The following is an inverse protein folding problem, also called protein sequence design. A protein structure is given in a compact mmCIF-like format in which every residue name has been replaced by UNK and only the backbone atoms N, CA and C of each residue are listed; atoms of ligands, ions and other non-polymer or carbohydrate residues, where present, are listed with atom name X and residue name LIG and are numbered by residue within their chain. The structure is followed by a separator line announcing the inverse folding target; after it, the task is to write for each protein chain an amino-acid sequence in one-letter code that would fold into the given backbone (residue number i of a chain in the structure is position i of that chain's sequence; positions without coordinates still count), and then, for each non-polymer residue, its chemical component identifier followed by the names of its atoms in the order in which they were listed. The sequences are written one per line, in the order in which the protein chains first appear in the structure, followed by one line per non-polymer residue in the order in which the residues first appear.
data_IF_336654615869
#
_entry.id   IF_336654615869
#
_cell.length_a   1.000
_cell.length_b   1.000
_cell.length_c   1.000
_cell.angle_alpha   90.00
_cell.angle_beta   90.00
_cell.angle_gamma   90.00
#
_symmetry.space_group_name_H-M   'P 1'
#
loop_
_entity.id
_entity.type
_entity.pdbx_description
1 polymer ?
#
# COMPACT_ATOMS: atom_id res chain seq x y z
N UNK A 1 41.52 48.09 2.47
CA UNK A 1 41.20 47.35 1.01
C UNK A 1 41.01 45.67 1.90
N UNK A 2 40.02 45.36 1.65
CA UNK A 2 39.31 43.47 1.72
C UNK A 2 39.55 43.40 3.31
N UNK A 3 38.20 42.58 4.08
CA UNK A 3 37.02 41.93 3.56
C UNK A 3 37.41 40.35 3.27
N UNK A 4 36.95 39.74 4.58
CA UNK A 4 37.52 38.33 4.21
C UNK A 4 36.63 37.92 5.41
N UNK A 5 35.19 37.42 4.63
CA UNK A 5 34.61 36.26 5.80
C UNK A 5 34.67 35.40 5.71
N UNK A 6 34.49 34.03 6.86
CA UNK A 6 35.00 32.95 6.53
C UNK A 6 33.49 32.69 7.18
N UNK A 7 32.74 31.97 6.43
CA UNK A 7 31.30 31.13 6.46
C UNK A 7 31.13 30.12 6.81
N UNK A 8 30.94 29.98 7.99
CA UNK A 8 30.93 28.16 8.27
C UNK A 8 30.34 27.56 7.14
N UNK A 9 30.58 26.53 7.06
CA UNK A 9 30.11 25.34 6.29
C UNK A 9 29.36 24.17 7.69
N UNK A 10 28.35 24.27 7.62
CA UNK A 10 27.24 23.10 8.17
C UNK A 10 28.06 22.01 7.62
N UNK A 11 28.22 21.15 8.16
CA UNK A 11 27.83 19.94 8.17
C UNK A 11 26.69 19.15 8.36
N UNK A 12 25.81 19.15 6.86
CA UNK A 12 25.03 17.91 6.87
C UNK A 12 24.99 17.10 6.10
N UNK A 13 24.46 15.62 7.12
CA UNK A 13 24.78 13.96 6.81
C UNK A 13 24.23 13.66 5.52
N UNK A 14 24.17 12.86 4.30
CA UNK A 14 23.00 12.89 3.47
C UNK A 14 22.79 11.56 4.02
N UNK A 15 21.04 11.86 4.69
CA UNK A 15 20.27 11.47 4.80
C UNK A 15 18.84 11.97 3.80
N UNK A 16 18.86 12.09 2.73
CA UNK A 16 17.87 12.65 1.99
C UNK A 16 18.03 11.42 0.54
N UNK A 17 16.01 10.76 0.86
CA UNK A 17 15.53 10.73 0.32
C UNK A 17 15.64 9.57 -0.81
N UNK A 18 15.15 8.34 -1.52
CA UNK A 18 15.22 7.40 -2.06
C UNK A 18 15.01 8.14 -3.53
N UNK A 19 16.12 8.57 -4.02
CA UNK A 19 17.25 8.42 -4.93
C UNK A 19 16.51 7.36 -6.09
N UNK A 20 15.53 7.75 -6.90
CA UNK A 20 15.39 7.28 -7.93
C UNK A 20 16.55 7.21 -8.83
N UNK A 21 16.86 5.89 -9.32
CA UNK A 21 18.02 5.41 -10.35
C UNK A 21 18.51 6.80 -11.21
N UNK A 22 19.32 7.61 -10.91
CA UNK A 22 19.98 8.72 -11.33
C UNK A 22 19.46 8.05 -12.94
N UNK A 23 19.14 9.64 -13.83
CA UNK A 23 18.41 9.61 -14.65
C UNK A 23 19.14 9.13 -15.99
N UNK A 24 20.30 9.01 -15.89
CA UNK A 24 21.43 8.56 -16.50
C UNK A 24 21.60 7.12 -16.27
N UNK A 25 20.94 5.88 -15.43
CA UNK A 25 21.38 5.02 -15.62
C UNK A 25 19.79 4.22 -15.96
N UNK A 26 18.50 5.23 -15.97
CA UNK A 26 17.35 4.54 -16.90
C UNK A 26 17.72 4.23 -18.23
N UNK A 27 18.57 4.27 -18.70
CA UNK A 27 18.98 4.72 -20.53
C UNK A 27 20.06 4.23 -20.61
N UNK A 28 20.63 3.13 -19.53
CA UNK A 28 21.49 2.44 -20.23
C UNK A 28 21.00 0.67 -19.87
N UNK A 29 22.04 0.18 -20.61
CA UNK A 29 21.52 -1.60 -20.43
C UNK A 29 22.31 -1.90 -19.76
N UNK A 30 22.46 -2.59 -18.37
CA UNK A 30 22.96 -3.00 -17.20
C UNK A 30 23.58 -4.50 -17.59
N UNK A 31 22.47 -5.78 -17.86
CA UNK A 31 22.78 -6.68 -18.32
C UNK A 31 23.29 -7.36 -19.63
N UNK A 32 22.76 -6.14 -20.65
CA UNK A 32 23.26 -6.08 -22.00
C UNK A 32 22.51 -7.09 -22.71
N UNK A 33 20.64 -7.32 -22.30
CA UNK A 33 20.27 -8.17 -22.81
C UNK A 33 19.73 -7.41 -23.93
N UNK A 34 19.55 -6.12 -24.48
CA UNK A 34 19.30 -5.30 -25.37
C UNK A 34 17.87 -4.22 -25.09
N UNK A 35 17.18 -4.53 -23.35
CA UNK A 35 16.23 -3.97 -23.12
C UNK A 35 16.47 -2.75 -22.34
N UNK A 36 17.00 -1.56 -22.36
CA UNK A 36 17.12 -0.62 -21.70
C UNK A 36 16.64 -0.50 -19.67
N UNK A 37 17.30 -0.47 -19.25
CA UNK A 37 16.41 -0.17 -17.46
C UNK A 37 15.23 0.48 -17.03
N UNK A 38 14.85 1.34 -18.04
CA UNK A 38 14.18 1.87 -17.68
C UNK A 38 12.24 1.03 -18.35
N UNK A 39 12.80 0.24 -19.65
CA UNK A 39 11.92 -1.31 -19.66
C UNK A 39 12.62 -2.35 -19.28
N UNK A 40 13.44 -2.40 -18.59
CA UNK A 40 13.99 -4.10 -17.94
C UNK A 40 13.31 -3.85 -17.28
N UNK A 41 12.52 -4.98 -16.58
CA UNK A 41 12.15 -5.85 -15.76
C UNK A 41 13.13 -6.35 -14.39
N UNK A 42 13.75 -6.71 -15.18
CA UNK A 42 14.93 -7.35 -14.60
C UNK A 42 16.65 -7.18 -15.29
N UNK A 43 16.68 -5.72 -15.05
CA UNK A 43 17.79 -4.82 -15.15
C UNK A 43 19.36 -5.46 -14.76
N UNK A 44 19.19 -6.53 -14.01
CA UNK A 44 20.39 -7.42 -13.67
C UNK A 44 20.51 -9.02 -13.80
N UNK A 45 19.62 -9.12 -15.46
CA UNK A 45 19.45 -10.48 -15.23
C UNK A 45 18.76 -10.93 -16.96
N UNK A 46 19.67 -11.05 -17.99
CA UNK A 46 19.66 -10.69 -19.25
C UNK A 46 17.86 -11.69 -19.08
N UNK A 47 17.09 -11.25 -19.95
CA UNK A 47 16.25 -11.63 -20.90
C UNK A 47 15.46 -10.96 -22.53
N UNK A 48 14.78 -11.62 -22.78
CA UNK A 48 14.17 -11.35 -24.32
C UNK A 48 13.18 -9.84 -23.97
N UNK A 49 13.64 -9.08 -24.84
CA UNK A 49 12.45 -8.08 -25.03
C UNK A 49 10.98 -8.66 -24.69
N UNK A 50 10.41 -9.19 -25.83
CA UNK A 50 8.86 -10.28 -25.33
C UNK A 50 8.36 -10.26 -24.28
N UNK A 51 9.42 -10.27 -22.86
CA UNK A 51 9.45 -10.86 -21.36
C UNK A 51 10.10 -9.56 -20.86
N UNK A 52 9.91 -8.31 -21.37
CA UNK A 52 10.53 -7.35 -20.74
C UNK A 52 11.50 -7.21 -20.00
N UNK A 53 12.74 -7.89 -20.60
CA UNK A 53 14.45 -7.94 -20.36
C UNK A 53 14.10 -9.26 -18.84
N UNK A 54 12.95 -9.77 -18.81
CA UNK A 54 13.69 -11.32 -17.86
C UNK A 54 13.45 -12.32 -18.54
N UNK A 55 14.33 -13.31 -18.44
CA UNK A 55 15.31 -14.92 -19.07
C UNK A 55 13.60 -15.42 -18.93
N UNK A 56 12.77 -15.63 -18.13
CA UNK A 56 12.35 -16.96 -18.45
C UNK A 56 10.22 -16.32 -19.16
N UNK A 57 9.66 -16.91 -19.86
CA UNK A 57 7.93 -16.68 -20.39
C UNK A 57 7.25 -16.65 -18.59
N UNK A 58 6.94 -15.13 -18.68
CA UNK A 58 6.14 -14.80 -17.68
C UNK A 58 4.84 -15.23 -17.99
N UNK A 59 4.77 -16.35 -17.66
CA UNK A 59 2.89 -16.71 -17.49
C UNK A 59 1.89 -15.82 -16.42
N UNK A 60 2.32 -14.79 -16.91
CA UNK A 60 1.47 -13.74 -16.40
C UNK A 60 0.07 -14.67 -15.93
N UNK A 61 -0.48 -15.41 -15.00
CA UNK A 61 -1.78 -15.63 -14.30
C UNK A 61 -1.79 -14.46 -13.91
N UNK A 62 -3.02 -13.82 -14.07
CA UNK A 62 -3.97 -12.48 -13.23
C UNK A 62 -4.02 -13.37 -11.54
N UNK A 63 -3.28 -12.76 -10.54
CA UNK A 63 -3.31 -13.54 -9.53
C UNK A 63 -2.51 -13.29 -8.34
N UNK A 64 -2.62 -13.25 -7.18
CA UNK A 64 -1.53 -13.00 -5.85
C UNK A 64 -0.63 -13.63 -6.11
N UNK A 65 -0.14 -15.20 -6.74
CA UNK A 65 1.16 -15.98 -6.40
C UNK A 65 1.29 -16.13 -7.71
N UNK A 66 1.69 -14.98 -8.43
CA UNK A 66 2.96 -15.03 -9.85
C UNK A 66 3.94 -16.38 -9.68
N UNK A 67 3.68 -17.65 -10.25
CA UNK A 67 4.66 -18.72 -9.57
C UNK A 67 5.96 -19.08 -10.38
N UNK A 68 6.55 -17.62 -11.16
CA UNK A 68 7.47 -17.72 -11.61
C UNK A 68 8.47 -17.25 -10.80
N UNK A 69 10.15 -18.04 -10.99
CA UNK A 69 11.09 -17.77 -10.01
C UNK A 69 11.49 -16.18 -10.16
N UNK A 70 10.70 -15.37 -11.25
CA UNK A 70 11.31 -14.04 -10.89
C UNK A 70 10.18 -13.11 -10.38
N UNK A 71 9.00 -14.14 -10.19
CA UNK A 71 7.84 -13.61 -9.57
C UNK A 71 8.43 -12.18 -8.33
N UNK A 72 9.37 -13.29 -7.39
CA UNK A 72 9.87 -12.32 -6.46
C UNK A 72 10.18 -10.95 -6.55
N UNK A 73 10.80 -10.83 -7.22
CA UNK A 73 11.79 -9.18 -7.91
C UNK A 73 10.95 -8.64 -8.63
N UNK A 74 9.81 -9.10 -9.17
CA UNK A 74 8.66 -8.03 -9.88
C UNK A 74 8.37 -6.59 -8.63
N UNK A 75 8.39 -5.52 -9.19
CA UNK A 75 7.89 -4.18 -8.11
C UNK A 75 7.01 -4.25 -7.51
N UNK A 76 5.82 -5.00 -8.15
CA UNK A 76 4.59 -5.21 -7.38
C UNK A 76 4.33 -6.29 -6.84
N UNK A 77 5.15 -7.15 -7.02
CA UNK A 77 5.23 -8.53 -6.10
C UNK A 77 5.41 -8.16 -4.52
N UNK A 78 4.96 -9.20 -3.45
CA UNK A 78 5.19 -9.12 -2.22
C UNK A 78 5.45 -10.20 -1.57
N UNK A 79 6.92 -10.81 -1.82
CA UNK A 79 7.41 -11.85 -1.82
C UNK A 79 7.42 -13.00 -0.31
N UNK A 80 7.94 -11.71 0.36
CA UNK A 80 8.00 -11.99 1.84
C UNK A 80 6.75 -11.99 2.69
N UNK A 81 5.36 -11.35 2.34
CA UNK A 81 4.14 -11.41 2.53
C UNK A 81 4.00 -10.13 3.59
N UNK A 82 4.67 -9.16 3.72
CA UNK A 82 4.09 -8.28 4.87
C UNK A 82 3.49 -7.03 4.51
N UNK A 83 2.63 -7.19 3.53
CA UNK A 83 1.59 -6.30 3.16
C UNK A 83 2.60 -5.00 2.59
N UNK A 84 4.02 -4.67 1.87
CA UNK A 84 4.20 -3.44 1.18
C UNK A 84 5.24 -4.35 -0.19
N UNK A 85 4.44 -4.00 -1.47
CA UNK A 85 5.89 -4.90 -2.59
C UNK A 85 6.62 -3.94 -2.50
N UNK A 86 7.49 -4.76 -3.32
CA UNK A 86 9.08 -4.80 -3.29
C UNK A 86 9.47 -2.97 -3.69
N UNK A 87 8.40 -2.39 -4.57
CA UNK A 87 9.22 -1.06 -4.80
C UNK A 87 8.89 -0.31 -4.25
N UNK A 88 8.23 -0.20 -2.48
CA UNK A 88 7.74 0.34 -1.46
C UNK A 88 8.55 -0.41 0.05
N UNK A 89 9.08 -1.33 -0.15
CA UNK A 89 9.68 -2.06 0.66
C UNK A 89 11.52 -2.56 0.76
N UNK A 90 11.64 -2.09 1.60
CA UNK A 90 13.62 -1.83 1.36
C UNK A 90 14.05 -2.96 1.92
N UNK A 91 13.49 -4.18 2.46
CA UNK A 91 13.79 -5.50 3.05
C UNK A 91 12.53 -6.64 2.13
N UNK A 92 13.00 -6.87 0.78
CA UNK A 92 11.48 -6.91 0.55
C UNK A 92 11.91 -8.79 -0.21
N UNK A 93 12.73 -9.10 1.46
CA UNK A 93 12.62 -10.78 1.40
C UNK A 93 12.84 -11.15 2.27
N UNK A 94 12.45 -10.03 3.92
CA UNK A 94 12.44 -10.25 4.91
C UNK A 94 11.16 -9.53 5.80
N UNK A 95 10.53 -10.15 6.16
CA UNK A 95 8.81 -9.34 6.55
C UNK A 95 9.34 -8.35 7.71
N UNK A 96 9.00 -6.82 7.55
CA UNK A 96 9.13 -5.77 8.43
C UNK A 96 7.65 -5.57 8.75
N UNK A 97 7.99 -4.01 9.17
CA UNK A 97 7.05 -3.32 9.56
C UNK A 97 6.57 -1.88 7.93
N UNK A 98 5.69 -1.65 8.40
CA UNK A 98 5.44 -0.26 7.56
C UNK A 98 6.14 1.13 7.83
N UNK A 99 6.09 1.09 9.26
CA UNK A 99 6.75 1.86 10.07
C UNK A 99 8.47 1.98 9.21
N UNK A 100 9.27 0.81 9.61
CA UNK A 100 10.34 0.52 9.19
C UNK A 100 10.88 -0.41 7.35
N UNK A 101 9.47 0.65 6.68
CA UNK A 101 9.55 0.48 4.99
C UNK A 101 9.60 -0.72 4.79
N UNK A 102 9.24 -2.07 5.56
CA UNK A 102 9.03 -3.28 5.64
C UNK A 102 10.43 -3.95 5.83
N UNK A 103 11.34 -3.30 6.66
CA UNK A 103 12.09 -3.76 7.50
C UNK A 103 12.10 -3.99 9.13
N UNK A 104 12.67 -5.17 9.72
CA UNK A 104 12.52 -6.21 10.57
C UNK A 104 12.80 -4.96 11.82
N UNK A 105 12.44 -4.65 12.84
CA UNK A 105 12.95 -4.09 13.92
C UNK A 105 14.21 -4.75 14.64
N UNK A 106 14.86 -3.44 15.39
CA UNK A 106 16.32 -3.74 15.88
C UNK A 106 15.66 -4.58 17.01
N UNK A 107 16.91 -5.95 16.96
CA UNK A 107 16.33 -6.16 18.76
C UNK A 107 16.11 -5.69 19.71
N UNK A 108 15.21 -5.47 20.72
CA UNK A 108 14.70 -5.27 21.82
C UNK A 108 14.09 -3.89 21.78
N UNK A 109 13.55 -3.36 20.43
CA UNK A 109 12.59 -2.36 20.41
C UNK A 109 11.33 -2.79 20.44
N UNK A 110 10.38 -2.25 21.26
CA UNK A 110 9.09 -2.14 21.27
C UNK A 110 8.09 -1.25 20.49
N UNK A 111 7.57 -2.53 19.15
CA UNK A 111 7.14 -2.27 18.21
C UNK A 111 5.70 -2.01 18.32
N UNK A 112 5.02 -0.49 18.26
CA UNK A 112 3.76 -0.76 18.50
C UNK A 112 2.80 -1.44 17.31
N UNK A 113 2.30 -1.95 18.08
CA UNK A 113 0.95 -3.17 16.82
C UNK A 113 0.18 -2.48 16.45
N UNK A 114 -0.19 -1.47 17.00
CA UNK A 114 -1.09 -0.15 16.27
C UNK A 114 -1.08 0.65 14.87
N UNK A 115 0.24 1.04 14.95
CA UNK A 115 0.97 1.22 13.77
C UNK A 115 1.77 0.30 12.42
N UNK A 116 2.32 -0.19 13.11
CA UNK A 116 3.16 -1.51 12.51
C UNK A 116 3.11 -2.68 12.54
N UNK A 117 1.33 -3.32 11.76
CA UNK A 117 0.93 -4.25 11.58
C UNK A 117 1.42 -4.41 9.75
N UNK A 118 2.18 -5.53 9.44
CA UNK A 118 1.99 -5.75 8.33
C UNK A 118 0.46 -5.64 7.57
N UNK A 119 0.68 -4.79 6.46
CA UNK A 119 -1.28 -4.58 5.85
C UNK A 119 -1.42 -6.15 5.46
N UNK A 120 -2.84 -6.55 6.24
CA UNK A 120 -3.44 -8.17 5.74
C UNK A 120 -3.01 -8.30 4.42
N UNK A 121 -2.73 -9.59 4.14
CA UNK A 121 -2.27 -9.78 2.29
C UNK A 121 -3.61 -9.47 1.96
N UNK A 122 -3.68 -8.41 0.84
CA UNK A 122 -4.63 -8.20 0.66
C UNK A 122 -5.63 -8.75 -0.14
N UNK A 123 -5.78 -10.13 0.00
CA UNK A 123 -7.09 -10.51 -0.23
C UNK A 123 -8.34 -10.34 -0.53
N UNK A 124 -9.20 -10.15 -1.46
CA UNK A 124 -10.54 -10.11 -0.95
C UNK A 124 -11.33 -10.62 -0.34
N UNK A 125 -10.72 -11.50 0.76
CA UNK A 125 -11.45 -12.61 1.71
C UNK A 125 -11.61 -11.34 3.05
N UNK A 126 -10.94 -10.41 3.52
CA UNK A 126 -11.47 -9.45 4.53
C UNK A 126 -12.15 -8.48 4.00
N UNK A 127 -12.74 -8.34 2.72
CA UNK A 127 -13.12 -7.15 2.18
C UNK A 127 -15.30 -7.45 2.49
N UNK A 128 -15.80 -7.06 3.47
CA UNK A 128 -17.28 -7.10 3.70
C UNK A 128 -18.00 -6.61 3.36
N UNK A 129 -17.71 -5.17 3.01
CA UNK A 129 -18.45 -4.58 1.74
C UNK A 129 -18.23 -3.01 1.22
N UNK A 130 -18.84 -3.40 -0.39
CA UNK A 130 -18.66 -1.76 -0.42
C UNK A 130 -20.09 -1.23 -0.44
N UNK A 131 -19.50 0.42 0.17
CA UNK A 131 -20.65 0.77 0.72
C UNK A 131 -20.77 1.63 0.10
N UNK A 132 -21.91 2.50 -0.52
CA UNK A 132 -22.31 3.63 -1.70
C UNK A 132 -21.62 5.06 -0.65
N UNK A 133 -21.11 5.37 -1.79
CA UNK A 133 -20.74 7.23 -1.02
C UNK A 133 -22.35 7.60 -0.54
N UNK A 134 -22.25 8.58 0.74
CA UNK A 134 -23.01 9.20 1.05
C UNK A 134 -23.98 10.18 0.33
N UNK A 135 -24.99 10.18 -0.13
CA UNK A 135 -25.57 10.75 -0.90
C UNK A 135 -25.76 12.12 -0.40
N UNK A 136 -25.67 13.58 -1.31
CA UNK A 136 -25.97 14.63 -0.11
C UNK A 136 -27.12 14.87 0.17
N UNK A 137 -27.95 14.83 1.63
CA UNK A 137 -28.80 15.01 2.12
C UNK A 137 -29.27 16.26 2.43
N UNK A 138 -30.59 16.73 2.45
CA UNK A 138 -31.27 18.62 2.30
C UNK A 138 -30.73 18.24 3.88
N UNK A 139 -30.80 17.56 4.69
CA UNK A 139 -30.77 17.50 6.21
C UNK A 139 -29.56 17.82 6.43
N UNK A 140 -28.19 17.71 6.17
CA UNK A 140 -26.88 18.09 6.67
C UNK A 140 -26.28 16.72 7.13
N UNK A 141 -26.87 15.88 7.39
CA UNK A 141 -26.34 14.78 8.29
C UNK A 141 -25.89 13.53 6.87
N UNK A 142 -24.79 13.05 6.54
CA UNK A 142 -24.97 11.58 5.74
C UNK A 142 -25.94 10.46 6.32
N UNK A 143 -26.47 9.98 5.30
CA UNK A 143 -26.84 8.99 5.27
C UNK A 143 -26.53 7.65 5.14
N UNK A 144 -25.78 6.80 5.62
CA UNK A 144 -24.99 5.92 5.63
C UNK A 144 -26.23 4.42 5.48
N UNK A 145 -25.67 3.99 4.14
CA UNK A 145 -26.98 2.48 4.01
C UNK A 145 -25.75 1.55 4.44
N UNK A 146 -25.61 1.13 5.86
CA UNK A 146 -24.96 -0.24 6.16
C UNK A 146 -25.79 -0.77 6.45
N UNK A 147 -26.21 -2.43 5.35
CA UNK A 147 -27.10 -2.98 5.85
C UNK A 147 -26.99 -3.70 7.42
N UNK A 148 -28.04 -3.90 7.81
CA UNK A 148 -28.21 -4.07 9.47
C UNK A 148 -27.66 -5.13 10.23
N UNK A 149 -27.45 -6.35 8.87
CA UNK A 149 -27.04 -7.88 9.05
C UNK A 149 -25.27 -7.34 9.37
N UNK A 150 -24.56 -6.39 8.50
CA UNK A 150 -23.92 -5.88 8.78
C UNK A 150 -23.14 -5.75 9.94
N UNK A 151 -24.08 -4.22 9.91
CA UNK A 151 -23.77 -3.62 11.67
C UNK A 151 -23.81 -4.39 12.75
N UNK A 152 -24.59 -5.23 12.82
CA UNK A 152 -24.86 -6.23 13.83
C UNK A 152 -23.74 -7.43 14.01
N UNK A 153 -22.89 -7.94 12.90
CA UNK A 153 -21.76 -8.60 12.44
C UNK A 153 -20.50 -7.58 13.08
N UNK A 154 -20.25 -6.35 12.30
CA UNK A 154 -19.15 -5.71 13.11
C UNK A 154 -19.34 -5.23 14.62
N UNK A 155 -20.45 -5.33 14.85
CA UNK A 155 -20.57 -4.93 16.25
C UNK A 155 -20.19 -6.54 17.27
N UNK A 156 -20.52 -8.03 16.61
CA UNK A 156 -20.48 -8.73 17.16
C UNK A 156 -19.21 -9.62 17.30
N UNK A 157 -18.16 -9.10 16.58
CA UNK A 157 -16.80 -9.10 16.68
C UNK A 157 -15.52 -8.18 17.22
N UNK A 158 -15.66 -8.36 18.59
CA UNK A 158 -15.27 -7.35 19.71
C UNK A 158 -13.53 -7.35 19.38
N UNK A 159 -12.81 -8.19 18.54
CA UNK A 159 -11.61 -8.49 18.55
C UNK A 159 -11.52 -8.80 17.29
N UNK A 160 -12.07 -7.40 16.49
CA UNK A 160 -11.61 -6.85 15.06
C UNK A 160 -11.47 -5.77 14.64
N UNK A 161 -10.31 -5.07 13.56
CA UNK A 161 -10.06 -4.39 13.12
C UNK A 161 -11.32 -3.76 11.89
N UNK A 162 -11.23 -2.96 11.80
CA UNK A 162 -12.07 -2.21 10.51
C UNK A 162 -11.51 -1.22 10.18
N UNK A 163 -10.82 -1.13 8.51
CA UNK A 163 -10.46 -0.60 7.49
C UNK A 163 -11.33 -0.20 6.63
N UNK A 164 -11.63 1.17 6.29
CA UNK A 164 -12.48 1.85 5.30
C UNK A 164 -11.54 3.10 4.89
N UNK A 165 -11.34 2.52 3.29
CA UNK A 165 -10.71 3.66 2.51
C UNK A 165 -11.29 4.27 1.50
N UNK A 166 -11.11 4.80 0.83
CA UNK A 166 -11.34 5.53 -0.51
C UNK A 166 -10.74 6.43 -1.29
N UNK A 167 -10.93 6.74 -2.41
CA UNK A 167 -10.04 7.72 -3.31
C UNK A 167 -9.74 8.93 -2.58
N UNK A 168 -8.76 9.32 -2.72
CA UNK A 168 -8.67 10.66 -2.17
C UNK A 168 -9.60 11.85 -2.18
N UNK A 169 -10.49 12.38 -3.61
CA UNK A 169 -11.68 12.76 -3.18
C UNK A 169 -12.88 12.53 -2.19
N UNK A 170 -12.59 11.14 -1.83
CA UNK A 170 -14.01 10.66 -1.06
C UNK A 170 -13.37 10.73 0.44
N UNK A 171 -12.41 11.48 1.19
CA UNK A 171 -12.07 10.78 2.41
C UNK A 171 -12.82 11.61 3.69
N UNK A 172 -13.18 13.05 3.15
CA UNK A 172 -14.10 13.51 4.06
C UNK A 172 -15.34 12.80 4.42
N UNK A 173 -15.91 11.59 3.27
CA UNK A 173 -17.02 11.19 3.08
C UNK A 173 -16.88 9.45 4.46
N UNK A 174 -15.52 9.13 4.12
CA UNK A 174 -15.11 8.05 5.02
C UNK A 174 -14.62 8.73 5.94
N UNK A 175 -14.55 9.33 6.89
CA UNK A 175 -14.14 10.20 8.16
C UNK A 175 -15.25 9.94 8.54
N UNK A 176 -16.38 10.79 8.05
CA UNK A 176 -18.08 10.76 8.33
C UNK A 176 -18.75 9.46 8.81
N UNK A 177 -18.53 8.00 7.53
CA UNK A 177 -18.73 6.84 7.92
C UNK A 177 -17.94 6.50 8.93
N UNK A 178 -16.90 7.16 9.49
CA UNK A 178 -15.98 6.36 10.73
C UNK A 178 -16.73 6.83 11.50
N UNK A 179 -16.79 8.33 11.92
CA UNK A 179 -18.02 8.73 12.89
C UNK A 179 -19.07 8.36 13.21
N UNK A 180 -19.59 8.09 12.60
CA UNK A 180 -21.11 7.15 12.23
C UNK A 180 -21.39 5.90 13.18
N UNK A 181 -20.09 5.05 12.24
CA UNK A 181 -19.86 3.86 13.09
C UNK A 181 -19.72 3.76 14.76
N UNK A 182 -19.18 4.91 15.11
CA UNK A 182 -18.80 4.86 16.30
C UNK A 182 -19.84 5.36 17.08
N UNK A 183 -20.57 6.15 16.45
CA UNK A 183 -21.97 6.46 17.08
C UNK A 183 -23.08 5.24 17.60
N UNK A 184 -22.93 4.21 16.52
CA UNK A 184 -23.48 3.16 16.46
C UNK A 184 -22.79 2.21 17.24
N UNK A 185 -21.82 2.47 18.18
CA UNK A 185 -21.26 1.09 19.30
C UNK A 185 -20.02 0.37 19.11
N UNK A 186 -19.63 0.97 17.86
CA UNK A 186 -18.57 0.24 17.60
C UNK A 186 -17.02 1.17 17.75
N UNK A 187 -16.46 0.42 19.40
CA UNK A 187 -15.52 1.41 19.41
C UNK A 187 -14.22 1.79 18.71
N UNK A 188 -13.81 3.17 18.84
CA UNK A 188 -13.22 4.12 17.82
C UNK A 188 -11.48 3.35 17.95
N UNK A 189 -11.47 2.76 18.46
CA UNK A 189 -9.98 1.81 18.33
C UNK A 189 -10.13 0.49 17.35
N UNK A 190 -11.14 0.17 17.37
CA UNK A 190 -11.51 -0.81 16.26
C UNK A 190 -11.08 -0.11 14.27
N UNK A 191 -11.47 1.09 14.50
CA UNK A 191 -11.79 1.73 13.03
C UNK A 191 -10.40 2.26 13.02
N UNK A 192 -9.94 1.95 11.29
CA UNK A 192 -9.12 3.28 10.36
C UNK A 192 -9.34 3.92 9.39
N UNK A 193 -9.55 4.56 9.15
CA UNK A 193 -9.06 5.25 7.83
C UNK A 193 -7.78 5.42 7.39
N UNK A 194 -7.44 4.78 6.15
CA UNK A 194 -6.65 4.37 5.45
C UNK A 194 -6.68 4.70 3.87
N UNK A 195 -5.37 4.96 3.49
CA UNK A 195 -5.14 5.42 1.94
C UNK A 195 -5.50 4.25 1.34
N UNK A 196 -6.23 3.84 -0.12
CA UNK A 196 -6.50 2.98 -0.86
C UNK A 196 -5.08 2.10 -1.32
N UNK A 197 -4.76 0.65 -1.03
CA UNK A 197 -3.65 0.41 -1.38
C UNK A 197 -3.55 -0.09 -2.55
N UNK A 198 -2.27 -0.04 -2.74
CA UNK A 198 -1.41 0.10 -3.87
C UNK A 198 -1.66 -0.98 -4.53
N UNK A 199 -2.28 -2.34 -4.14
CA UNK A 199 -2.82 -3.34 -5.21
C UNK A 199 -4.41 -3.13 -5.49
N UNK A 200 -4.67 -2.49 -5.10
CA UNK A 200 -6.58 -2.60 -5.20
C UNK A 200 -6.51 -1.71 -6.81
N UNK A 201 -5.43 -1.50 -7.15
CA UNK A 201 -5.62 -0.39 -8.78
C UNK A 201 -5.71 -1.48 -9.63
N UNK A 202 -6.70 -2.69 -9.74
CA UNK A 202 -7.03 -3.10 -10.88
C UNK A 202 -8.02 -2.45 -11.64
N UNK A 203 -8.35 -1.71 -12.61
CA UNK A 203 -9.28 -1.46 -13.60
C UNK A 203 -10.43 -1.20 -12.91
N UNK A 204 -11.14 -2.52 -12.61
CA UNK A 204 -12.24 -2.74 -11.93
C UNK A 204 -12.63 -2.43 -10.62
N UNK A 205 -11.19 -2.41 -9.74
CA UNK A 205 -11.43 -1.91 -8.34
C UNK A 205 -11.62 -0.44 -8.29
N UNK A 206 -11.26 0.23 -9.14
CA UNK A 206 -10.65 1.59 -9.37
C UNK A 206 -11.80 2.41 -10.13
N UNK A 207 -12.88 1.74 -10.66
CA UNK A 207 -13.95 1.95 -11.23
C UNK A 207 -15.23 1.76 -9.97
N UNK A 208 -14.86 0.72 -8.72
CA UNK A 208 -16.14 0.95 -7.83
C UNK A 208 -15.73 1.89 -7.00
N UNK A 209 -14.61 2.78 -6.45
CA UNK A 209 -13.41 3.65 -5.62
C UNK A 209 -14.09 4.81 -5.51
N UNK A 210 -14.39 4.59 -7.09
CA UNK A 210 -15.26 5.80 -7.42
C UNK A 210 -16.16 6.35 -6.79
N UNK A 211 -16.77 5.52 -6.83
CA UNK A 211 -18.89 5.40 -6.00
C UNK A 211 -18.59 4.91 -4.69
N UNK A 212 -17.80 4.10 -4.17
CA UNK A 212 -18.03 3.58 -3.19
C UNK A 212 -16.81 3.53 -2.21
N UNK A 213 -17.22 3.48 -0.51
CA UNK A 213 -15.98 3.15 0.36
C UNK A 213 -15.94 2.01 -0.16
N UNK A 214 -14.64 0.99 0.61
CA UNK A 214 -14.48 -0.10 0.61
C UNK A 214 -14.45 -0.61 2.11
N UNK A 215 -15.06 -1.45 2.91
CA UNK A 215 -14.81 -1.52 4.31
C UNK A 215 -14.49 -3.13 4.28
N UNK A 216 -13.37 -2.99 5.08
CA UNK A 216 -12.87 -4.61 5.67
C UNK A 216 -12.77 -4.85 7.16
N UNK A 217 -12.58 -6.30 6.84
CA UNK A 217 -12.98 -6.71 8.72
C UNK A 217 -12.06 -7.46 9.02
N UNK A 218 -10.84 -7.24 10.14
CA UNK A 218 -9.68 -8.36 9.77
C UNK A 218 -9.86 -9.02 11.28
N UNK A 219 -9.78 -9.78 12.02
CA UNK A 219 -10.25 -11.01 12.61
C UNK A 219 -8.52 -10.48 14.09
N UNK A 220 -8.50 -10.53 14.81
CA UNK A 220 -7.63 -9.68 15.66
C UNK A 220 -6.87 -11.13 16.59
#
# INVERSE_FOLDING_TARGET
MLGGLWLRAGAQAPGTRAEALPEALLYQDADHDGVVNKYDLCMHQPGPAENDGCPERVAIVPGPYSTGLYARYLPYADPDQDGLPNVYDQCPNQAGLRSLQGCPPPPGKSVNPFEDLPLPPFEAQHLAAWLPLPQPSATGLPTFALPDSLLHALIRQPHSRIFLWSLPAHTSQTQQLANWLITKGIGSRRIRVISPPPVVQGVEQRALLKRHIALAVVPL
#
